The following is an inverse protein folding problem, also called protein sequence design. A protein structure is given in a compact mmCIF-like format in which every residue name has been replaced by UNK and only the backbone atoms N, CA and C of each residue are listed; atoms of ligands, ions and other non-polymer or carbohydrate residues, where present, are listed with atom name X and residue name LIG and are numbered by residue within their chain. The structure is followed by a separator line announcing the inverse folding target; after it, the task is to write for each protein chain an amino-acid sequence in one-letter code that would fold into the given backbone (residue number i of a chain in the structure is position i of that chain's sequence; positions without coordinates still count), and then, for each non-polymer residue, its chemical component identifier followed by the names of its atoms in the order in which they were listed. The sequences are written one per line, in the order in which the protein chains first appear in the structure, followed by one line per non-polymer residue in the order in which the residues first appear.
data_IF_791273691978
#
_entry.id   IF_791273691978
#
_cell.length_a   1.000
_cell.length_b   1.000
_cell.length_c   1.000
_cell.angle_alpha   90.00
_cell.angle_beta   90.00
_cell.angle_gamma   90.00
#
_symmetry.space_group_name_H-M   'P 1'
#
loop_
_entity.id
_entity.type
_entity.pdbx_description
1 polymer ?
#
# COMPACT_ATOMS: atom_id res chain seq x y z
N UNK A 1 -10.00 14.17 19.70
CA UNK A 1 -8.72 12.81 19.56
C UNK A 1 -7.60 13.20 19.27
N UNK A 2 -6.90 12.57 19.66
CA UNK A 2 -5.25 12.65 19.60
C UNK A 2 -4.91 12.37 17.77
N UNK A 3 -4.27 12.60 17.10
CA UNK A 3 -3.86 12.75 16.17
C UNK A 3 -2.96 11.18 15.81
N UNK A 4 -2.61 10.89 17.34
CA UNK A 4 -2.33 9.40 17.18
C UNK A 4 -3.42 8.39 16.92
N UNK A 5 -4.56 8.79 17.42
CA UNK A 5 -5.92 7.79 17.78
C UNK A 5 -6.39 7.75 16.19
N UNK A 6 -6.20 8.34 15.36
CA UNK A 6 -6.71 8.28 13.76
C UNK A 6 -5.83 7.96 13.06
N UNK A 7 -4.78 7.90 13.09
CA UNK A 7 -3.22 7.16 12.50
C UNK A 7 -3.42 5.75 13.05
N UNK A 8 -3.70 5.23 14.05
CA UNK A 8 -3.96 3.79 14.62
C UNK A 8 -5.19 3.29 13.92
N UNK A 9 -6.74 4.20 14.04
CA UNK A 9 -7.07 3.81 13.38
C UNK A 9 -7.64 3.04 11.48
N UNK A 10 -6.99 4.41 10.98
CA UNK A 10 -6.61 3.70 9.72
C UNK A 10 -5.31 2.77 9.50
N UNK A 11 -4.38 2.39 10.50
CA UNK A 11 -3.49 1.11 10.16
C UNK A 11 -4.27 0.21 10.50
N UNK A 12 -5.28 -0.08 11.59
CA UNK A 12 -6.26 -1.27 11.75
C UNK A 12 -7.01 -1.77 10.30
N UNK A 13 -7.50 0.05 9.92
CA UNK A 13 -8.32 -0.52 8.48
C UNK A 13 -7.41 -0.99 7.55
N UNK A 14 -6.31 -0.69 7.28
CA UNK A 14 -5.57 -0.81 6.43
C UNK A 14 -4.89 -2.18 6.72
N UNK A 15 -4.60 -2.75 7.66
CA UNK A 15 -4.31 -4.22 8.72
C UNK A 15 -5.66 -4.82 7.70
N UNK A 16 -7.25 -4.75 8.23
CA UNK A 16 -8.08 -5.49 7.78
C UNK A 16 -8.73 -5.78 6.51
N UNK A 17 -8.15 -4.71 5.94
CA UNK A 17 -8.63 -4.24 4.46
C UNK A 17 -7.68 -5.32 3.49
N UNK A 18 -6.48 -5.00 3.93
CA UNK A 18 -5.39 -5.74 3.08
C UNK A 18 -5.26 -7.12 3.13
N UNK A 19 -5.63 -7.74 4.66
CA UNK A 19 -5.37 -8.84 4.90
C UNK A 19 -6.89 -9.52 4.03
N UNK A 20 -7.76 -9.43 4.53
CA UNK A 20 -9.42 -9.59 3.36
C UNK A 20 -8.99 -10.19 2.06
N UNK A 21 -8.32 -8.91 1.34
CA UNK A 21 -8.00 -8.84 -0.08
C UNK A 21 -7.16 -9.71 -0.42
N UNK A 22 -5.91 -9.86 0.66
CA UNK A 22 -5.21 -11.12 0.30
C UNK A 22 -5.55 -12.52 0.45
N UNK A 23 -6.13 -13.00 1.06
CA UNK A 23 -6.49 -14.26 1.65
C UNK A 23 -7.36 -14.70 0.44
N UNK A 24 -8.67 -13.85 -0.15
CA UNK A 24 -9.79 -14.17 -0.98
C UNK A 24 -8.52 -13.65 -2.70
N UNK A 25 -7.95 -13.36 -2.58
CA UNK A 25 -6.90 -13.25 -3.89
C UNK A 25 -6.61 -14.71 -3.86
N UNK A 26 -5.55 -14.62 -2.79
CA UNK A 26 -5.12 -16.24 -2.51
C UNK A 26 -5.97 -17.25 -2.77
N UNK A 27 -6.85 -17.19 -2.40
CA UNK A 27 -8.12 -18.17 -2.21
C UNK A 27 -8.59 -18.55 -4.16
N UNK A 28 -8.51 -16.96 -4.79
CA UNK A 28 -9.27 -17.58 -6.14
C UNK A 28 -7.42 -18.03 -7.16
N UNK A 29 -5.93 -17.30 -6.93
CA UNK A 29 -5.38 -17.79 -6.92
C UNK A 29 -5.47 -19.73 -7.29
N UNK A 30 -5.88 -20.15 -6.02
CA UNK A 30 -5.53 -21.56 -5.71
C UNK A 30 -6.45 -22.55 -6.85
N UNK A 31 -7.83 -21.51 -7.15
CA UNK A 31 -8.80 -22.08 -7.78
C UNK A 31 -8.41 -22.15 -9.70
N UNK A 32 -7.83 -20.69 -9.48
CA UNK A 32 -7.52 -20.63 -11.47
C UNK A 32 -6.37 -20.66 -11.44
N UNK A 33 -5.41 -20.43 -10.91
CA UNK A 33 -4.06 -20.85 -11.37
C UNK A 33 -3.25 -19.37 -11.80
N UNK A 34 -4.68 -18.05 -11.96
CA UNK A 34 -3.74 -17.04 -12.47
C UNK A 34 -2.79 -16.33 -11.45
N UNK A 35 -1.29 -16.20 -12.43
CA UNK A 35 -0.16 -15.44 -11.73
C UNK A 35 -0.27 -14.15 -11.30
N UNK A 36 -1.04 -13.63 -12.00
CA UNK A 36 -1.70 -12.10 -11.54
C UNK A 36 -2.31 -11.74 -9.91
N UNK A 37 -3.28 -13.10 -9.60
CA UNK A 37 -3.81 -13.13 -8.24
C UNK A 37 -3.03 -13.15 -7.57
N UNK A 38 -1.55 -13.92 -7.56
CA UNK A 38 -0.23 -14.36 -6.97
C UNK A 38 -0.15 -13.27 -6.54
N UNK A 39 0.47 -13.03 -7.07
CA UNK A 39 1.27 -11.04 -6.69
C UNK A 39 0.12 -9.75 -6.17
N UNK A 40 -1.07 -9.91 -6.55
CA UNK A 40 -1.58 -9.39 -5.68
C UNK A 40 -1.97 -9.16 -4.42
N UNK A 41 -2.04 -10.72 -4.33
CA UNK A 41 -2.47 -11.62 -2.68
C UNK A 41 -1.06 -11.14 -1.74
N UNK A 42 -0.38 -11.75 -2.68
CA UNK A 42 1.47 -11.62 -1.90
C UNK A 42 1.83 -9.97 -1.70
N UNK A 43 1.41 -9.44 -2.22
CA UNK A 43 1.39 -7.57 -1.89
C UNK A 43 1.15 -6.67 -1.19
N UNK A 44 -0.59 -7.50 -0.95
CA UNK A 44 -1.37 -6.88 0.06
C UNK A 44 -1.33 -7.84 1.35
N UNK A 45 -0.58 -9.32 1.25
CA UNK A 45 -0.33 -9.79 2.68
C UNK A 45 0.69 -8.78 3.35
N UNK A 46 1.86 -8.21 2.05
CA UNK A 46 3.20 -7.25 3.01
C UNK A 46 2.62 -6.09 3.39
N UNK A 47 1.21 -5.38 2.26
CA UNK A 47 0.59 -4.09 3.27
C UNK A 47 -0.09 -4.40 4.48
N UNK A 48 -0.48 -5.62 5.14
CA UNK A 48 -1.13 -5.91 5.99
C UNK A 48 -0.02 -6.10 7.33
N UNK A 49 0.95 -6.74 6.75
CA UNK A 49 2.55 -6.82 7.78
C UNK A 49 2.75 -5.64 8.36
N UNK A 50 3.09 -4.70 7.17
CA UNK A 50 3.26 -3.26 7.35
C UNK A 50 2.31 -2.32 8.88
N UNK A 51 0.88 -2.66 8.29
CA UNK A 51 0.00 -2.34 9.26
C UNK A 51 0.57 -2.55 10.18
N UNK A 52 0.52 -3.99 10.62
CA UNK A 52 0.60 -4.72 11.84
C UNK A 52 1.97 -4.15 12.46
N UNK A 53 2.76 -4.14 12.07
CA UNK A 53 4.61 -3.56 12.43
C UNK A 53 4.85 -2.24 12.80
N UNK A 54 3.45 -1.42 12.18
CA UNK A 54 3.09 0.26 12.40
C UNK A 54 2.67 0.10 13.99
N UNK A 55 1.69 -0.75 14.00
CA UNK A 55 1.18 -0.99 15.50
C UNK A 55 1.54 -0.80 16.54
N UNK A 56 2.39 -2.13 16.10
CA UNK A 56 3.16 -2.78 17.31
C UNK A 56 4.21 -1.41 17.47
N UNK A 57 5.00 -0.99 16.69
CA UNK A 57 5.99 -0.17 16.96
C UNK A 57 5.33 1.22 17.98
N UNK A 58 3.91 1.84 17.42
CA UNK A 58 3.89 2.94 17.47
C UNK A 58 2.93 3.14 18.94
N UNK A 59 2.69 1.65 19.67
CA UNK A 59 1.90 1.48 20.89
C UNK A 59 2.97 0.86 21.78
N UNK A 60 3.70 -0.03 21.26
CA UNK A 60 4.52 -0.87 22.37
C UNK A 60 6.17 -0.83 22.20
N UNK A 61 6.28 -0.90 21.04
CA UNK A 61 7.94 -0.88 21.20
C UNK A 61 8.83 0.33 21.16
N UNK A 62 8.02 1.29 20.23
CA UNK A 62 9.20 2.75 20.24
C UNK A 62 10.63 3.10 19.60
N UNK A 63 11.56 2.05 20.09
CA UNK A 63 12.70 1.73 19.68
C UNK A 63 13.24 1.36 18.21
N UNK A 64 12.55 0.51 17.40
CA UNK A 64 12.56 0.10 16.33
C UNK A 64 12.59 0.93 15.64
N UNK A 65 13.45 1.12 14.27
CA UNK A 65 13.32 1.72 13.34
C UNK A 65 12.40 1.40 11.75
N UNK A 66 10.74 1.02 11.89
CA UNK A 66 10.10 0.30 11.65
C UNK A 66 9.56 1.47 10.21
N UNK A 67 10.08 2.47 10.15
CA UNK A 67 9.59 3.53 9.32
C UNK A 67 10.33 3.42 7.87
N UNK A 68 11.66 2.75 7.60
CA UNK A 68 12.26 2.03 6.55
C UNK A 68 11.48 1.14 5.66
N UNK A 69 11.26 0.21 6.79
CA UNK A 69 10.39 -1.05 6.13
C UNK A 69 8.70 -0.59 5.92
N UNK A 70 8.46 0.12 6.61
CA UNK A 70 6.61 0.65 6.30
C UNK A 70 6.73 1.10 4.68
N UNK A 71 7.66 2.10 4.87
CA UNK A 71 7.64 2.67 3.31
C UNK A 71 8.26 2.28 2.34
N UNK A 72 9.33 1.32 2.16
CA UNK A 72 9.87 0.23 1.28
C UNK A 72 8.82 -0.98 0.65
N UNK A 73 8.52 -1.64 2.01
CA UNK A 73 7.23 -2.76 1.86
C UNK A 73 6.41 -2.11 0.98
N UNK A 74 5.67 -0.95 1.49
CA UNK A 74 4.34 -0.11 0.42
C UNK A 74 4.58 0.60 -0.98
N UNK A 75 5.65 0.86 -0.98
CA UNK A 75 5.82 0.93 -2.20
C UNK A 75 6.50 -0.23 -3.42
N UNK A 76 7.48 -1.09 -2.84
CA UNK A 76 7.82 -2.41 -3.45
C UNK A 76 6.19 -3.17 -3.85
N UNK A 77 5.17 -3.43 -2.35
CA UNK A 77 4.05 -3.65 -2.82
C UNK A 77 2.66 -3.07 -3.77
N UNK A 78 2.82 -1.66 -3.99
CA UNK A 78 2.39 -1.32 -4.98
C UNK A 78 3.15 -1.76 -6.39
N UNK A 79 4.04 -0.92 -6.43
CA UNK A 79 4.68 -1.60 -7.62
C UNK A 79 4.64 -2.56 -8.50
N UNK A 80 4.22 -3.74 -7.77
CA UNK A 80 3.89 -5.35 -7.79
C UNK A 80 2.57 -5.19 -8.18
N UNK A 81 1.72 -4.48 -7.70
CA UNK A 81 -0.03 -3.94 -8.26
C UNK A 81 0.46 -3.38 -9.14
N UNK A 82 0.76 -2.59 -9.70
CA UNK A 82 1.44 -2.02 -11.31
C UNK A 82 1.43 -3.01 -12.02
N UNK A 83 2.69 -3.67 -11.78
CA UNK A 83 3.10 -4.34 -12.93
C UNK A 83 2.26 -5.45 -13.04
N UNK A 84 1.78 -6.17 -12.15
CA UNK A 84 0.15 -6.89 -12.24
C UNK A 84 -0.67 -6.60 -13.41
N UNK A 85 -0.81 -5.26 -13.44
CA UNK A 85 -1.86 -5.07 -14.06
C UNK A 85 -1.56 -4.93 -15.69
N UNK A 86 -0.20 -4.52 -15.86
CA UNK A 86 0.49 -4.21 -17.23
C UNK A 86 -0.29 -4.86 -17.99
N UNK A 87 -1.31 -5.89 -18.64
CA UNK A 87 -1.67 -7.11 -19.43
C UNK A 87 -0.58 -7.55 -19.94
N UNK A 88 0.50 -8.30 -19.18
CA UNK A 88 1.58 -8.69 -20.06
C UNK A 88 1.32 -9.96 -20.88
N UNK A 89 2.14 -11.11 -21.43
CA UNK A 89 2.51 -11.91 -21.65
C UNK A 89 2.29 -12.84 -20.58
N UNK A 90 2.05 -14.17 -20.40
CA UNK A 90 2.25 -14.94 -19.31
C UNK A 90 3.46 -15.38 -18.48
N UNK A 91 4.03 -15.21 -20.01
CA UNK A 91 5.77 -15.48 -19.44
C UNK A 91 6.57 -14.56 -18.52
N UNK A 92 6.09 -13.55 -18.25
CA UNK A 92 6.50 -12.11 -17.93
C UNK A 92 5.72 -11.86 -16.42
N UNK A 93 4.36 -12.05 -16.26
CA UNK A 93 3.56 -12.21 -14.65
C UNK A 93 4.88 -13.67 -14.42
N UNK A 94 4.87 -14.67 -14.76
CA UNK A 94 5.89 -15.62 -14.01
C UNK A 94 7.57 -15.02 -13.56
N UNK A 95 7.93 -14.07 -14.83
CA UNK A 95 9.19 -12.98 -14.21
C UNK A 95 8.23 -12.83 -12.99
N UNK A 96 8.15 -11.69 -12.85
CA UNK A 96 7.20 -10.94 -12.08
C UNK A 96 7.37 -11.58 -10.69
N UNK A 97 6.31 -12.56 -10.61
CA UNK A 97 6.29 -13.23 -9.70
C UNK A 97 7.51 -13.73 -9.00
N UNK A 98 8.73 -14.14 -9.84
CA UNK A 98 9.60 -14.51 -9.26
C UNK A 98 10.48 -13.18 -8.56
N UNK A 99 10.36 -12.30 -9.05
CA UNK A 99 10.73 -10.75 -8.71
C UNK A 99 10.27 -10.29 -7.51
N UNK A 100 9.11 -11.03 -6.96
CA UNK A 100 8.11 -10.39 -6.05
C UNK A 100 8.61 -11.40 -5.32
N UNK A 101 8.99 -12.35 -5.34
CA UNK A 101 9.35 -13.33 -4.13
C UNK A 101 10.89 -13.35 -3.64
N UNK A 102 11.66 -12.79 -4.93
CA UNK A 102 12.97 -12.20 -4.31
C UNK A 102 12.82 -10.87 -3.18
N UNK A 103 12.07 -9.83 -3.43
CA UNK A 103 11.47 -8.87 -3.17
C UNK A 103 11.09 -8.48 -1.56
N UNK A 104 10.16 -10.32 -1.52
CA UNK A 104 10.14 -10.47 -0.19
C UNK A 104 11.36 -11.29 0.86
N UNK A 105 12.04 -11.64 0.55
CA UNK A 105 13.22 -12.03 0.98
C UNK A 105 13.89 -11.20 1.47
N UNK A 106 14.19 -9.72 0.21
CA UNK A 106 15.08 -8.67 0.98
C UNK A 106 14.05 -8.15 1.91
N UNK A 107 12.68 -7.61 1.60
CA UNK A 107 11.53 -7.11 3.02
C UNK A 107 11.71 -7.87 4.00
N UNK A 108 11.99 -9.02 4.12
CA UNK A 108 11.99 -10.09 5.27
C UNK A 108 13.48 -9.83 5.85
N UNK A 109 14.28 -9.91 5.06
CA UNK A 109 16.00 -9.12 5.84
C UNK A 109 16.33 -7.91 6.33
N UNK A 110 15.31 -7.02 5.67
CA UNK A 110 15.44 -5.85 5.84
C UNK A 110 14.73 -4.86 7.37
N UNK A 111 13.17 -5.98 7.80
CA UNK A 111 12.21 -6.25 8.49
C UNK A 111 13.68 -7.01 9.86
N UNK A 112 14.52 -7.65 9.55
CA UNK A 112 15.19 -8.38 10.14
C UNK A 112 16.41 -7.42 10.86
N UNK A 113 16.94 -6.59 10.48
CA UNK A 113 17.77 -5.76 10.50
C UNK A 113 17.22 -3.69 10.92
N UNK A 114 15.70 -3.81 11.16
CA UNK A 114 15.20 -2.70 11.83
C UNK A 114 15.86 -2.65 13.28
N UNK A 115 16.08 -3.28 14.17
CA UNK A 115 17.36 -3.19 15.25
C UNK A 115 18.04 -1.90 15.07
N UNK A 116 19.07 -2.21 13.68
CA UNK A 116 20.50 -2.36 13.20
C UNK A 116 20.04 -0.52 12.49
N UNK A 117 19.26 -0.41 11.66
CA UNK A 117 19.19 0.53 10.83
C UNK A 117 18.57 2.21 11.15
N UNK A 118 19.45 2.91 10.91
CA UNK A 118 19.09 4.32 11.83
C UNK A 118 17.68 4.85 11.76
N UNK A 119 17.17 5.43 13.15
CA UNK A 119 16.07 5.86 12.78
C UNK A 119 15.96 7.07 11.32
N UNK A 120 14.59 7.38 11.23
CA UNK A 120 14.78 8.04 9.48
C UNK A 120 14.18 9.58 10.41
N UNK A 121 15.23 10.07 10.86
CA UNK A 121 15.11 11.45 11.31
C UNK A 121 15.32 12.59 10.79
N UNK A 122 15.33 12.43 9.33
CA UNK A 122 15.24 13.77 8.58
C UNK A 122 13.89 14.02 7.60
N UNK A 123 13.10 15.03 8.28
CA UNK A 123 11.74 15.28 7.26
C UNK A 123 12.01 15.36 6.21
N UNK A 124 13.01 15.71 5.16
CA UNK A 124 13.00 15.99 3.76
C UNK A 124 12.60 14.35 3.29
N UNK A 125 13.60 13.49 3.84
CA UNK A 125 13.99 11.69 3.74
C UNK A 125 12.16 11.55 3.83
N UNK A 126 11.45 11.58 4.72
CA UNK A 126 10.19 11.02 5.18
C UNK A 126 9.58 11.43 4.33
N UNK A 127 9.33 13.25 3.76
CA UNK A 127 8.41 13.63 2.57
C UNK A 127 8.84 13.01 1.33
N UNK A 128 10.20 12.56 1.12
CA UNK A 128 10.74 12.24 -0.80
C UNK A 128 10.05 10.83 -0.68
N UNK A 129 10.02 10.06 0.44
CA UNK A 129 9.61 8.50 0.42
C UNK A 129 7.70 8.25 0.68
N UNK A 130 7.39 9.40 1.35
CA UNK A 130 6.09 9.20 1.23
C UNK A 130 5.51 9.77 0.02
N UNK A 131 6.09 10.84 -1.14
CA UNK A 131 5.68 11.31 -2.39
C UNK A 131 5.84 9.82 -3.11
N UNK A 132 6.48 9.16 -2.88
CA UNK A 132 7.68 8.01 -3.95
C UNK A 132 5.79 7.19 -3.39
N UNK A 133 5.32 6.68 -2.47
CA UNK A 133 4.08 6.25 -1.98
C UNK A 133 2.98 6.83 -2.53
N UNK A 134 2.25 8.14 -2.74
CA UNK A 134 1.80 9.12 -3.82
C UNK A 134 1.76 8.81 -5.07
N UNK A 135 2.87 8.77 -5.32
CA UNK A 135 3.05 8.54 -7.26
C UNK A 135 3.39 7.17 -7.96
N UNK A 136 3.25 6.36 -6.59
CA UNK A 136 2.68 4.93 -7.02
C UNK A 136 1.42 4.60 -6.88
N UNK A 137 0.71 5.14 -6.16
CA UNK A 137 -0.81 5.17 -5.68
C UNK A 137 -1.18 5.71 -7.48
N UNK A 138 -0.67 7.07 -7.78
CA UNK A 138 -1.08 7.65 -9.11
C UNK A 138 -0.99 6.73 -10.39
N UNK A 139 0.01 6.21 -10.49
CA UNK A 139 0.73 5.11 -11.71
C UNK A 139 -0.44 4.71 -11.90
N UNK A 140 -0.76 3.47 -10.31
CA UNK A 140 -2.12 2.43 -10.48
C UNK A 140 -3.20 3.02 -10.94
N UNK A 141 -3.72 4.29 -10.23
CA UNK A 141 -4.40 4.88 -10.78
C UNK A 141 -5.07 5.39 -12.15
N UNK A 142 -4.16 5.95 -12.98
CA UNK A 142 -3.52 6.06 -14.26
C UNK A 142 -4.13 5.22 -15.21
N UNK A 143 -3.56 3.67 -14.68
CA UNK A 143 -3.53 2.45 -15.25
C UNK A 143 -4.89 2.02 -15.11
N UNK A 144 -5.94 1.62 -14.17
CA UNK A 144 -7.40 1.53 -13.93
C UNK A 144 -7.89 2.74 -14.27
N UNK A 145 -7.61 3.78 -14.48
CA UNK A 145 -8.64 5.00 -15.22
C UNK A 145 -8.54 4.52 -16.89
N UNK A 146 -7.37 4.38 -17.28
CA UNK A 146 -7.03 3.98 -18.68
C UNK A 146 -7.86 2.61 -19.33
N UNK A 147 -7.96 1.27 -18.41
CA UNK A 147 -8.38 0.51 -18.54
C UNK A 147 -10.40 0.78 -18.22
N UNK A 148 -10.77 1.31 -17.64
CA UNK A 148 -12.31 1.53 -17.70
C UNK A 148 -12.65 2.61 -18.47
N UNK A 149 -11.78 3.92 -18.94
CA UNK A 149 -11.99 4.52 -20.34
C UNK A 149 -12.13 3.12 -21.73
N UNK A 150 -11.72 2.20 -21.70
CA UNK A 150 -11.27 0.97 -22.50
C UNK A 150 -12.80 -0.01 -22.26
N UNK A 151 -12.57 -0.44 -21.31
CA UNK A 151 -13.95 -1.53 -21.11
C UNK A 151 -14.80 -1.24 -20.32
N UNK A 152 -15.26 -0.06 -20.04
CA UNK A 152 -16.34 0.34 -18.58
C UNK A 152 -16.89 -0.54 -17.57
N UNK A 153 -15.82 -1.22 -16.88
CA UNK A 153 -16.22 -2.08 -16.05
C UNK A 153 -16.01 -1.17 -14.41
N UNK A 154 -17.18 -2.03 -13.85
CA UNK A 154 -17.20 -1.65 -12.24
C UNK A 154 -16.18 -1.60 -11.81
N UNK A 155 -15.63 -2.81 -11.93
CA UNK A 155 -14.41 -3.46 -10.88
C UNK A 155 -13.30 -1.89 -11.21
N UNK A 156 -13.06 -2.27 -12.47
CA UNK A 156 -11.68 -0.58 -12.70
C UNK A 156 -12.13 0.54 -12.07
N UNK A 157 -13.20 1.23 -12.46
CA UNK A 157 -13.83 2.27 -11.62
C UNK A 157 -13.10 2.48 -10.07
N UNK A 158 -14.29 1.73 -9.25
CA UNK A 158 -14.00 1.45 -8.11
C UNK A 158 -12.00 1.38 -7.65
N UNK A 159 -11.47 0.26 -8.51
CA UNK A 159 -10.20 0.33 -8.39
C UNK A 159 -9.45 1.66 -8.67
N UNK A 160 -9.76 2.49 -9.62
CA UNK A 160 -9.07 3.60 -10.21
C UNK A 160 -9.38 4.90 -8.63
N UNK A 161 -11.16 4.61 -8.55
CA UNK A 161 -10.94 5.52 -7.26
C UNK A 161 -10.24 5.44 -6.18
N UNK A 162 -10.44 4.51 -5.82
CA UNK A 162 -9.67 4.01 -4.11
C UNK A 162 -8.34 4.57 -4.66
N UNK A 163 -7.38 3.83 -5.87
CA UNK A 163 -5.53 4.12 -5.61
C UNK A 163 -6.20 5.70 -5.91
N UNK A 164 -6.85 6.70 -6.59
CA UNK A 164 -6.97 8.20 -6.32
C UNK A 164 -7.13 9.04 -4.93
N UNK A 165 -8.16 8.08 -3.96
CA UNK A 165 -8.39 8.45 -2.89
C UNK A 165 -6.77 8.30 -2.21
N UNK A 166 -6.72 6.96 -2.46
CA UNK A 166 -5.27 6.83 -1.32
C UNK A 166 -4.07 7.88 -1.52
N UNK A 167 -4.10 7.65 -3.32
CA UNK A 167 -2.68 9.52 -3.61
C UNK A 167 -2.80 10.31 -2.82
N UNK A 168 -4.12 10.72 -3.31
CA UNK A 168 -4.39 12.13 -2.48
C UNK A 168 -4.39 12.12 -0.99
N UNK A 169 -4.44 11.36 -0.33
CA UNK A 169 -4.60 11.29 1.48
C UNK A 169 -3.02 11.42 1.42
N UNK A 170 -1.97 10.38 0.50
CA UNK A 170 -0.66 10.54 0.99
C UNK A 170 0.51 11.77 0.03
N UNK A 171 -0.41 12.75 -0.70
CA UNK A 171 -0.10 13.64 -1.31
C UNK A 171 -0.81 14.46 0.03
N UNK A 172 -1.44 14.73 0.53
CA UNK A 172 -1.69 16.21 1.31
C UNK A 172 -0.67 15.65 2.92
N UNK A 173 -0.57 14.43 3.09
CA UNK A 173 0.51 14.18 4.10
C UNK A 173 1.89 14.72 3.94
N UNK A 174 2.51 14.45 2.91
CA UNK A 174 3.90 14.87 2.34
C UNK A 174 4.11 16.16 2.51
N UNK A 175 3.20 17.42 2.71
CA UNK A 175 3.62 18.62 2.75
C UNK A 175 4.03 19.12 4.08
N UNK A 176 3.25 17.85 5.27
CA UNK A 176 3.24 18.23 6.75
C UNK A 176 3.94 17.82 7.17
N UNK A 177 5.49 16.92 6.68
CA UNK A 177 6.79 16.64 6.82
C UNK A 177 7.27 17.83 6.82
N UNK A 178 7.84 18.90 6.23
CA UNK A 178 8.03 20.21 5.93
C UNK A 178 7.39 21.40 6.81
N UNK A 179 5.81 21.41 6.99
CA UNK A 179 5.26 22.50 7.53
C UNK A 179 4.44 22.01 8.79
N UNK A 180 5.06 21.29 9.83
CA UNK A 180 4.42 20.29 10.80
C UNK A 180 3.63 21.33 11.90
N UNK A 181 3.12 22.65 11.21
CA UNK A 181 2.09 23.62 11.47
C UNK A 181 0.96 23.16 11.26
N UNK A 182 0.60 22.20 10.53
CA UNK A 182 -0.77 22.30 9.56
C UNK A 182 -1.67 20.85 10.05
N UNK A 183 -2.39 20.44 10.91
CA UNK A 183 -2.53 19.27 11.70
C UNK A 183 -4.15 19.11 10.72
N UNK A 184 -4.73 20.05 10.26
CA UNK A 184 -5.75 19.89 9.11
C UNK A 184 -5.38 18.88 7.53
N UNK A 185 -4.25 18.89 7.54
CA UNK A 185 -3.58 17.97 6.60
C UNK A 185 -3.35 16.67 6.97
N UNK A 186 -3.10 16.39 7.89
CA UNK A 186 -3.16 15.11 8.53
C UNK A 186 -4.57 14.52 8.83
N UNK A 187 -5.50 15.22 9.33
CA UNK A 187 -6.97 15.01 8.92
C UNK A 187 -7.77 14.48 8.15
N UNK A 188 -7.50 15.12 6.65
CA UNK A 188 -7.59 15.20 5.46
C UNK A 188 -7.15 14.00 4.86
N UNK A 189 -5.41 13.48 4.77
CA UNK A 189 -4.86 12.98 4.48
C UNK A 189 -5.50 11.15 5.17
N UNK A 190 -5.05 11.60 6.41
CA UNK A 190 -6.50 10.23 6.92
C UNK A 190 -7.38 9.32 6.20
N UNK A 191 -8.36 10.30 6.29
CA UNK A 191 -9.64 10.18 6.35
C UNK A 191 -10.16 9.68 4.78
N UNK A 192 -8.90 10.39 3.81
CA UNK A 192 -9.22 9.70 2.21
C UNK A 192 -8.43 8.93 2.06
N UNK A 193 -7.64 8.44 3.03
CA UNK A 193 -6.45 6.96 2.98
C UNK A 193 -7.66 6.09 3.30
N UNK A 194 -8.12 6.20 4.19
CA UNK A 194 -9.15 5.74 4.75
C UNK A 194 -10.66 4.92 3.66
N UNK A 195 -10.51 6.07 3.10
CA UNK A 195 -12.32 6.12 2.40
C UNK A 195 -11.71 5.16 0.85
N UNK A 196 -10.31 5.43 0.45
CA UNK A 196 -9.48 4.86 -0.55
C UNK A 196 -9.38 3.40 -0.31
N UNK A 197 -9.20 2.88 1.04
CA UNK A 197 -9.08 1.62 1.77
C UNK A 197 -10.55 0.62 1.57
N UNK A 198 -11.34 1.59 1.88
CA UNK A 198 -12.44 0.93 1.96
C UNK A 198 -12.99 0.93 0.60
N UNK A 199 -13.09 1.64 -0.68
CA UNK A 199 -13.39 1.88 -1.70
C UNK A 199 -12.82 0.87 -2.38
N UNK A 200 -11.29 0.08 -2.29
CA UNK A 200 -10.32 -0.75 -2.32
C UNK A 200 -11.48 -2.18 -2.13
N UNK A 201 -11.99 -2.32 -0.69
CA UNK A 201 -12.92 -3.30 0.04
C UNK A 201 -13.92 -3.28 -0.75
N UNK A 202 -14.31 -2.64 -0.81
CA UNK A 202 -16.18 -2.67 -1.65
C UNK A 202 -15.81 -3.25 -3.53
N UNK A 203 -14.47 -2.58 -4.09
CA UNK A 203 -14.44 -3.25 -5.31
C UNK A 203 -13.69 -5.02 -5.91
N UNK A 204 -13.52 -4.65 -4.52
CA UNK A 204 -13.22 -6.38 -4.65
C UNK A 204 -14.20 -7.19 -3.98
N UNK A 205 -14.91 -6.68 -3.22
CA UNK A 205 -16.48 -7.75 -3.33
C UNK A 205 -17.57 -7.88 -3.98
N UNK A 206 -17.15 -7.04 -4.72
CA UNK A 206 -18.56 -6.53 -6.13
C UNK A 206 -17.98 -7.29 -7.35
N UNK A 207 -16.33 -7.16 -7.60
CA UNK A 207 -15.63 -7.97 -8.15
C UNK A 207 -15.55 -9.37 -8.18
#
# INVERSE_FOLDING_TARGET
MSYTQIDTLVLIIQIIVSFVVAVRAMRLYTRTGGDHLFILALSMAIISVVGVIGLLNDNFVHTLSTRWFRYIAQITSFFFIFLSTLRPPSKYLRLIKRWQLISVGLLVVLLALTPVVPQLANPHVEAVVNFGRASMCFVIFLNYATIFMSKETRFSFLMALAFFLICFGFGTITPWYLMKSQLLLVYVGHSMRALGLISLFVAFLIG
#
